data_IF_192543103665
#
_entry.id   IF_192543103665
#
_cell.length_a   1.000
_cell.length_b   1.000
_cell.length_c   1.000
_cell.angle_alpha   90.00
_cell.angle_beta   90.00
_cell.angle_gamma   90.00
#
_symmetry.space_group_name_H-M   'P 1'
#
loop_
_entity.id
_entity.type
_entity.pdbx_description
1 polymer ?
#
# COMPACT_ATOMS: atom_id res chain seq x y z
N UNK A 1 -47.62 13.78 -12.51
CA UNK A 1 -46.78 13.83 -12.33
C UNK A 1 -45.18 12.73 -12.03
N UNK A 2 -45.16 11.40 -12.72
CA UNK A 2 -44.65 10.36 -13.05
C UNK A 2 -43.55 10.51 -13.76
N UNK A 3 -43.92 11.50 -14.74
CA UNK A 3 -43.35 11.69 -16.17
C UNK A 3 -41.69 12.82 -16.15
N UNK A 4 -41.69 13.48 -15.40
CA UNK A 4 -40.72 14.41 -14.84
C UNK A 4 -39.63 13.47 -13.91
N UNK A 5 -39.89 12.46 -12.77
CA UNK A 5 -38.80 11.75 -11.78
C UNK A 5 -38.37 11.13 -12.82
N UNK A 6 -38.62 10.11 -13.90
CA UNK A 6 -38.12 8.91 -14.39
C UNK A 6 -37.06 9.90 -15.46
N UNK A 7 -37.16 11.52 -16.26
CA UNK A 7 -36.52 11.66 -16.78
C UNK A 7 -35.00 12.24 -16.35
N UNK A 8 -35.06 12.24 -14.80
CA UNK A 8 -33.90 12.95 -14.08
C UNK A 8 -33.37 11.76 -13.66
N UNK A 9 -34.33 10.68 -13.03
CA UNK A 9 -33.09 9.05 -13.30
C UNK A 9 -32.72 9.12 -13.71
N UNK A 10 -33.17 9.00 -15.33
CA UNK A 10 -32.37 8.31 -17.15
C UNK A 10 -30.99 9.46 -16.61
N UNK A 11 -31.07 10.83 -16.76
CA UNK A 11 -30.34 11.74 -17.16
C UNK A 11 -29.22 11.91 -16.06
N UNK A 12 -29.72 11.17 -14.52
CA UNK A 12 -28.29 10.82 -13.79
C UNK A 12 -27.05 9.63 -13.95
N UNK A 13 -28.50 8.75 -14.24
CA UNK A 13 -27.70 7.17 -14.95
C UNK A 13 -27.06 7.48 -15.47
N UNK A 14 -27.02 8.26 -16.98
CA UNK A 14 -26.29 8.81 -18.10
C UNK A 14 -25.07 9.07 -17.50
N UNK A 15 -25.39 10.34 -16.62
CA UNK A 15 -24.08 11.16 -16.40
C UNK A 15 -23.06 10.62 -15.46
N UNK A 16 -23.66 9.11 -14.66
CA UNK A 16 -22.75 8.26 -13.54
C UNK A 16 -22.32 7.38 -14.45
N UNK A 17 -22.90 6.54 -15.30
CA UNK A 17 -22.46 6.17 -16.41
C UNK A 17 -21.29 6.56 -17.16
N UNK A 18 -21.21 7.80 -17.71
CA UNK A 18 -20.32 8.38 -18.27
C UNK A 18 -18.84 8.62 -17.39
N UNK A 19 -19.23 9.22 -16.51
CA UNK A 19 -18.26 9.60 -15.44
C UNK A 19 -17.31 8.18 -15.02
N UNK A 20 -18.05 6.94 -14.69
CA UNK A 20 -17.40 6.06 -14.58
C UNK A 20 -16.19 5.30 -15.64
N UNK A 21 -16.71 5.61 -17.11
CA UNK A 21 -16.22 5.02 -18.63
C UNK A 21 -15.05 6.54 -18.72
N UNK A 22 -14.67 7.53 -17.60
CA UNK A 22 -13.70 8.19 -17.54
C UNK A 22 -12.40 7.54 -16.83
N UNK A 23 -12.95 6.77 -16.02
CA UNK A 23 -12.53 5.96 -15.06
C UNK A 23 -11.59 4.83 -15.51
N UNK A 24 -9.83 4.79 -15.19
CA UNK A 24 -8.94 4.51 -15.60
C UNK A 24 -9.26 2.81 -15.44
N UNK A 25 -9.86 2.84 -14.07
CA UNK A 25 -9.87 1.48 -13.62
C UNK A 25 -10.71 0.60 -13.76
N UNK A 26 -12.35 1.03 -14.71
CA UNK A 26 -13.39 0.75 -14.98
C UNK A 26 -13.20 0.23 -16.65
N UNK A 27 -13.25 -1.15 -16.80
CA UNK A 27 -13.67 -1.97 -17.95
C UNK A 27 -14.97 -1.82 -18.93
N UNK A 28 -15.89 -1.96 -18.10
CA UNK A 28 -17.13 -1.51 -18.54
C UNK A 28 -18.59 -0.90 -17.24
N UNK A 29 -18.61 0.05 -18.19
CA UNK A 29 -20.12 0.34 -16.94
C UNK A 29 -20.90 0.79 -17.83
N UNK A 30 -22.76 -0.03 -17.82
CA UNK A 30 -23.44 -0.22 -18.22
C UNK A 30 -24.89 0.34 -17.58
N UNK A 31 -25.46 1.48 -18.09
CA UNK A 31 -26.70 1.69 -17.81
C UNK A 31 -27.94 1.00 -18.38
N UNK A 32 -28.59 0.32 -17.05
CA UNK A 32 -30.07 -0.57 -17.70
C UNK A 32 -31.20 0.30 -17.51
N UNK A 33 -32.18 0.19 -18.44
CA UNK A 33 -33.52 1.08 -18.42
C UNK A 33 -34.32 0.08 -18.04
N UNK A 34 -34.34 -1.14 -17.20
CA UNK A 34 -35.37 -2.15 -17.08
C UNK A 34 -35.41 -1.65 -15.83
N UNK A 35 -36.62 -1.34 -15.11
CA UNK A 35 -36.90 -1.10 -13.77
C UNK A 35 -37.45 -2.34 -13.07
N UNK A 36 -36.10 -3.39 -12.50
CA UNK A 36 -36.41 -5.09 -12.45
C UNK A 36 -35.99 -4.41 -10.69
N UNK A 37 -37.10 -4.85 -9.64
CA UNK A 37 -36.55 -4.98 -8.22
C UNK A 37 -35.66 -5.57 -8.25
N UNK A 38 -34.26 -4.99 -7.50
CA UNK A 38 -33.20 -5.69 -6.75
C UNK A 38 -32.14 -5.52 -7.62
N UNK A 39 -32.28 -5.38 -8.82
CA UNK A 39 -31.23 -5.12 -10.02
C UNK A 39 -30.86 -3.77 -9.89
N UNK A 40 -29.42 -3.65 -9.88
CA UNK A 40 -28.74 -2.08 -10.06
C UNK A 40 -29.15 -1.64 -11.48
N UNK A 41 -29.48 -0.57 -11.25
CA UNK A 41 -29.52 0.68 -12.20
C UNK A 41 -28.27 0.99 -13.21
N UNK A 42 -27.56 0.51 -12.86
CA UNK A 42 -26.04 0.56 -13.34
C UNK A 42 -24.85 -0.73 -13.11
N UNK A 43 -24.58 -1.48 -14.07
CA UNK A 43 -23.68 -2.47 -14.35
C UNK A 43 -22.13 -2.19 -14.25
N UNK A 44 -21.66 -2.43 -13.42
CA UNK A 44 -19.60 -1.62 -13.36
C UNK A 44 -18.90 -2.96 -12.98
N UNK A 45 -18.28 -3.22 -14.28
CA UNK A 45 -16.80 -3.97 -14.09
C UNK A 45 -15.55 -3.35 -14.10
N UNK A 46 -14.75 -4.11 -12.80
CA UNK A 46 -13.56 -3.00 -13.06
C UNK A 46 -12.67 -3.86 -14.17
N UNK A 47 -11.43 -3.25 -14.33
CA UNK A 47 -10.58 -4.25 -15.04
C UNK A 47 -10.27 -5.48 -14.60
N UNK A 48 -9.81 -6.50 -14.64
CA UNK A 48 -8.85 -7.85 -14.04
C UNK A 48 -7.55 -7.20 -13.49
N UNK A 49 -7.71 -7.05 -12.23
CA UNK A 49 -5.53 -7.03 -11.90
C UNK A 49 -5.53 -7.90 -11.12
N UNK A 50 -3.99 -8.40 -11.42
CA UNK A 50 -3.22 -8.79 -10.81
C UNK A 50 -2.30 -8.08 -9.74
N UNK A 51 -1.94 -9.21 -8.66
CA UNK A 51 -0.82 -8.66 -7.86
C UNK A 51 0.54 -8.73 -7.72
N UNK A 52 1.40 -7.57 -7.74
CA UNK A 52 2.62 -7.73 -7.57
C UNK A 52 2.91 -6.90 -6.35
N UNK A 53 3.87 -7.22 -5.34
CA UNK A 53 4.36 -7.20 -4.44
C UNK A 53 6.13 -6.93 -4.53
N UNK A 54 6.33 -5.82 -3.94
CA UNK A 54 7.53 -5.17 -3.64
C UNK A 54 7.93 -5.20 -2.10
N UNK A 55 9.16 -5.39 -2.03
CA UNK A 55 9.65 -5.75 -0.62
C UNK A 55 10.80 -4.94 -0.16
N UNK A 56 10.92 -4.30 0.80
CA UNK A 56 12.34 -3.75 1.26
C UNK A 56 12.66 -3.95 2.57
N UNK A 57 14.05 -4.13 3.36
CA UNK A 57 14.35 -3.85 4.90
C UNK A 57 13.96 -2.73 5.37
N UNK A 58 13.58 -2.59 6.81
CA UNK A 58 13.25 -1.32 7.29
C UNK A 58 14.29 -1.03 8.13
N UNK A 59 14.68 0.52 8.03
CA UNK A 59 15.35 0.68 9.29
C UNK A 59 14.28 1.50 10.96
N UNK A 60 14.75 1.05 11.98
CA UNK A 60 13.59 1.26 12.77
C UNK A 60 14.56 1.92 13.79
N UNK A 61 14.37 2.87 14.31
CA UNK A 61 15.07 3.61 15.63
C UNK A 61 14.17 4.35 16.76
N UNK A 62 15.08 4.37 18.08
CA UNK A 62 14.48 5.04 18.89
C UNK A 62 15.19 6.16 19.78
N UNK A 63 14.80 6.71 20.48
CA UNK A 63 15.44 7.69 21.31
C UNK A 63 16.23 6.80 22.40
N UNK A 64 17.67 7.20 22.80
CA UNK A 64 18.28 6.65 23.70
C UNK A 64 17.54 7.15 24.93
N UNK A 65 17.03 6.46 26.25
CA UNK A 65 16.54 6.57 27.34
C UNK A 65 17.83 6.22 28.29
N UNK A 66 18.42 7.04 28.86
CA UNK A 66 19.31 7.34 29.69
C UNK A 66 18.95 6.34 31.23
N UNK A 67 18.02 6.70 31.20
CA UNK A 67 17.20 5.31 32.77
C UNK A 67 17.77 4.29 31.99
N UNK A 68 18.15 3.47 31.18
CA UNK A 68 17.73 2.25 30.79
C UNK A 68 19.61 1.78 30.99
N UNK A 69 20.16 2.87 31.12
CA UNK A 69 22.16 2.53 31.30
C UNK A 69 22.18 3.49 32.65
N UNK A 70 23.12 3.15 33.29
CA UNK A 70 23.91 3.22 34.44
C UNK A 70 25.05 4.40 34.14
N UNK A 71 25.31 4.69 32.43
CA UNK A 71 26.65 4.99 32.19
C UNK A 71 26.89 6.54 32.05
N UNK A 72 27.90 7.28 32.54
CA UNK A 72 28.09 8.75 32.08
C UNK A 72 28.82 9.00 30.92
N UNK A 73 28.10 8.65 29.70
CA UNK A 73 28.88 9.19 28.41
C UNK A 73 27.66 9.82 27.41
N UNK A 74 28.29 11.10 27.15
CA UNK A 74 27.17 11.97 26.66
C UNK A 74 27.19 12.01 25.04
N UNK A 75 25.97 10.78 25.14
CA UNK A 75 25.62 10.21 23.81
C UNK A 75 24.07 11.13 23.51
N UNK A 76 25.02 12.45 23.03
CA UNK A 76 23.35 13.34 22.78
C UNK A 76 23.58 12.87 21.07
N UNK A 77 22.49 12.24 20.95
CA UNK A 77 22.18 12.61 19.43
C UNK A 77 22.20 11.47 18.83
N UNK A 78 22.33 10.38 19.71
CA UNK A 78 22.58 8.70 18.54
C UNK A 78 20.99 7.98 18.44
N UNK A 79 20.32 7.45 17.68
CA UNK A 79 19.50 6.61 17.91
C UNK A 79 19.58 5.53 18.11
N UNK A 80 19.20 4.74 18.58
CA UNK A 80 18.76 3.27 19.46
C UNK A 80 18.66 2.57 18.10
N UNK A 81 19.18 1.84 17.12
CA UNK A 81 18.60 0.98 16.49
C UNK A 81 17.91 -0.76 16.91
N UNK A 82 16.51 -0.48 16.32
CA UNK A 82 15.85 -1.84 16.70
C UNK A 82 16.36 -2.77 15.80
N UNK A 83 16.29 -4.09 15.91
CA UNK A 83 16.74 -5.28 14.86
C UNK A 83 15.16 -5.22 14.58
N UNK A 84 14.93 -5.56 13.03
CA UNK A 84 13.50 -5.60 12.50
C UNK A 84 12.63 -7.04 13.31
N UNK A 85 13.34 -8.30 13.97
CA UNK A 85 12.86 -8.95 14.30
C UNK A 85 12.35 -9.15 15.99
N UNK A 86 12.40 -7.71 15.82
CA UNK A 86 11.81 -7.48 17.33
C UNK A 86 10.61 -6.52 17.74
N UNK A 87 10.82 -5.84 15.88
CA UNK A 87 9.75 -4.88 15.81
C UNK A 87 8.20 -5.53 15.21
N UNK A 88 8.37 -6.87 15.01
CA UNK A 88 7.40 -7.82 14.29
C UNK A 88 6.09 -7.07 15.15
N UNK A 89 5.92 -7.59 16.05
CA UNK A 89 4.71 -6.92 16.52
C UNK A 89 4.16 -5.59 17.02
N UNK A 90 5.52 -4.29 16.34
CA UNK A 90 4.60 -2.75 16.32
C UNK A 90 4.09 -2.94 14.89
N UNK A 91 3.68 -4.18 14.29
CA UNK A 91 3.02 -4.02 12.68
C UNK A 91 1.98 -3.33 12.69
N UNK A 92 1.19 -3.59 13.61
CA UNK A 92 -0.65 -3.01 13.06
C UNK A 92 -0.11 -1.17 13.82
N UNK A 93 0.71 -0.55 14.81
CA UNK A 93 0.60 0.90 15.10
C UNK A 93 1.62 0.98 14.00
N UNK A 94 2.45 0.55 13.45
CA UNK A 94 2.98 1.12 11.63
C UNK A 94 2.27 1.73 10.56
N UNK A 95 1.45 0.51 10.39
CA UNK A 95 0.02 -0.02 9.31
C UNK A 95 -1.07 1.30 9.81
N UNK A 96 -0.93 1.77 11.39
CA UNK A 96 -1.91 2.11 11.43
C UNK A 96 -1.58 3.77 11.37
N UNK A 97 -0.60 3.75 11.37
CA UNK A 97 -0.01 5.06 11.41
C UNK A 97 0.68 5.51 10.42
N UNK A 98 0.42 4.39 9.12
CA UNK A 98 0.96 4.88 7.74
C UNK A 98 -0.85 5.17 7.07
N UNK A 99 -1.89 4.27 7.63
CA UNK A 99 -2.89 4.76 6.86
C UNK A 99 -3.28 6.24 7.46
N UNK A 100 -2.73 6.80 8.49
CA UNK A 100 -3.29 7.96 9.32
C UNK A 100 -2.53 9.32 8.35
N UNK A 101 -1.58 8.64 8.28
CA UNK A 101 -0.61 10.03 7.57
C UNK A 101 -0.45 9.41 5.88
N UNK A 102 -1.34 9.25 5.32
CA UNK A 102 -1.97 9.22 4.03
C UNK A 102 -2.75 10.13 4.21
N UNK A 103 -2.64 10.65 2.40
CA UNK A 103 -3.79 11.79 2.29
C UNK A 103 -5.06 10.92 1.36
N UNK A 104 -5.86 11.49 1.50
CA UNK A 104 -7.60 10.86 0.71
C UNK A 104 -7.04 11.12 -0.69
N UNK A 105 -6.02 11.82 -1.32
CA UNK A 105 -5.89 11.43 -3.05
C UNK A 105 -5.41 9.86 -2.94
N UNK A 106 -4.68 9.41 -2.03
CA UNK A 106 -3.86 8.23 -1.84
C UNK A 106 -4.31 7.17 -1.38
N UNK A 107 -5.65 7.55 -1.27
CA UNK A 107 -6.82 6.16 -0.62
C UNK A 107 -6.95 4.93 -1.31
N UNK A 108 -7.20 5.47 -3.06
CA UNK A 108 -7.43 4.14 -3.84
C UNK A 108 -5.96 4.04 -4.76
N UNK A 109 -4.72 5.01 -5.25
CA UNK A 109 -4.04 4.70 -6.06
C UNK A 109 -2.76 4.73 -4.79
N UNK A 110 -2.45 4.57 -3.92
CA UNK A 110 -1.35 4.65 -3.05
C UNK A 110 -0.48 5.91 -3.72
N UNK A 111 0.76 5.47 -3.40
CA UNK A 111 1.53 5.78 -4.54
C UNK A 111 2.56 6.30 -5.61
N UNK A 112 1.22 6.22 -6.73
CA UNK A 112 0.79 5.68 -7.96
C UNK A 112 0.15 7.10 -8.25
N UNK A 113 -0.17 8.15 -7.20
CA UNK A 113 -0.88 9.30 -7.62
C UNK A 113 0.35 10.13 -7.50
N UNK A 114 1.34 9.96 -7.36
CA UNK A 114 2.48 10.68 -7.42
C UNK A 114 3.41 10.02 -8.82
N UNK A 115 3.00 9.17 -9.54
CA UNK A 115 3.85 8.74 -10.77
C UNK A 115 3.67 9.95 -12.10
N UNK A 116 4.18 10.21 -12.82
CA UNK A 116 4.19 11.18 -13.67
C UNK A 116 5.11 10.48 -14.70
N UNK A 117 5.86 9.59 -14.86
CA UNK A 117 7.16 9.78 -15.65
C UNK A 117 7.05 8.74 -16.90
N UNK A 118 6.60 7.36 -16.59
CA UNK A 118 6.20 6.63 -17.97
C UNK A 118 4.80 6.57 -18.29
N UNK A 119 3.77 6.86 -18.81
CA UNK A 119 2.47 6.63 -19.25
C UNK A 119 2.02 4.86 -19.53
N UNK A 120 3.03 4.18 -20.28
CA UNK A 120 2.85 2.63 -19.71
C UNK A 120 2.73 2.31 -19.18
N UNK A 121 3.44 2.44 -17.33
CA UNK A 121 3.44 2.08 -15.95
C UNK A 121 2.19 2.72 -15.65
N UNK A 122 1.35 4.30 -15.62
CA UNK A 122 0.90 4.55 -15.59
C UNK A 122 -0.80 3.91 -15.58
N UNK A 123 -0.86 3.75 -16.88
CA UNK A 123 -1.48 2.77 -17.33
C UNK A 123 -2.03 1.58 -16.95
N UNK A 124 -0.98 0.72 -16.61
CA UNK A 124 -0.72 -0.98 -15.88
C UNK A 124 -0.41 -0.70 -14.57
N UNK A 125 -0.23 -0.18 -13.90
CA UNK A 125 -0.46 -0.01 -12.32
C UNK A 125 -1.18 0.94 -12.00
N UNK A 126 -2.31 0.06 -11.04
CA UNK A 126 -3.76 1.49 -10.75
C UNK A 126 -2.81 2.05 -8.91
N UNK A 127 -2.53 1.14 -8.42
CA UNK A 127 -1.88 1.61 -7.26
C UNK A 127 -1.01 0.69 -6.94
N UNK A 128 -0.25 1.59 -6.03
CA UNK A 128 1.18 0.93 -5.25
C UNK A 128 0.84 1.11 -3.98
N UNK A 129 0.03 0.26 -3.24
CA UNK A 129 -0.27 0.53 -1.55
C UNK A 129 0.83 -0.24 -0.38
N UNK A 130 1.41 1.10 0.38
CA UNK A 130 2.40 0.96 1.64
C UNK A 130 2.18 0.21 2.39
N UNK A 131 2.51 -0.94 3.42
CA UNK A 131 2.35 -1.62 4.06
C UNK A 131 3.48 -2.06 4.96
N UNK A 132 3.91 -2.40 6.28
CA UNK A 132 4.75 -3.55 7.33
C UNK A 132 4.02 -4.55 7.07
N UNK A 133 4.74 -5.63 7.20
CA UNK A 133 4.21 -7.03 7.54
C UNK A 133 5.66 -7.93 8.01
N UNK A 134 5.27 -9.56 8.56
CA UNK A 134 6.59 -10.13 9.13
C UNK A 134 6.43 -11.11 8.23
N UNK A 135 7.15 -11.16 7.89
CA UNK A 135 7.90 -12.10 6.87
C UNK A 135 9.16 -12.79 7.33
N UNK A 136 9.01 -13.96 7.88
CA UNK A 136 9.91 -15.14 7.91
C UNK A 136 10.67 -14.43 9.37
N UNK A 137 9.81 -14.04 10.15
CA UNK A 137 10.02 -13.45 11.52
C UNK A 137 10.64 -12.20 11.51
N UNK A 138 11.03 -11.37 10.22
CA UNK A 138 11.17 -9.89 10.45
C UNK A 138 10.15 -9.12 9.98
N UNK A 139 10.44 -7.66 10.51
CA UNK A 139 9.40 -6.65 10.11
C UNK A 139 9.91 -6.43 8.74
N UNK A 140 9.20 -6.36 7.73
CA UNK A 140 9.39 -5.73 6.64
C UNK A 140 8.36 -4.93 5.95
N UNK A 141 8.74 -3.64 5.19
CA UNK A 141 8.13 -2.83 4.19
C UNK A 141 7.33 -3.50 3.19
N UNK A 142 6.40 -3.37 2.37
CA UNK A 142 5.28 -4.21 1.57
C UNK A 142 4.81 -2.85 1.22
N UNK A 143 4.99 -3.41 -0.40
CA UNK A 143 4.43 -2.13 -1.70
C UNK A 143 3.29 -3.50 -2.14
N UNK A 144 1.96 -3.28 -1.79
CA UNK A 144 1.22 -4.28 -2.85
C UNK A 144 0.36 -3.48 -3.93
N UNK A 145 1.17 -3.97 -5.00
CA UNK A 145 0.78 -2.91 -6.19
C UNK A 145 -0.33 -3.96 -6.96
N UNK A 146 -1.45 -3.10 -7.56
CA UNK A 146 -2.58 -3.71 -8.52
C UNK A 146 -1.77 -3.26 -9.95
N UNK A 147 -1.56 -4.25 -10.82
CA UNK A 147 -1.65 -4.40 -11.98
C UNK A 147 -2.64 -4.74 -13.11
N UNK A 148 -3.18 -4.15 -14.29
CA UNK A 148 -3.68 -5.05 -14.79
C UNK A 148 -3.05 -5.82 -16.23
N UNK A 149 -2.25 -5.33 -16.20
CA UNK A 149 -1.14 -6.37 -16.67
C UNK A 149 0.18 -6.92 -16.43
N UNK A 150 1.26 -7.56 -17.34
CA UNK A 150 2.28 -7.97 -16.90
C UNK A 150 3.05 -6.72 -17.34
N UNK A 151 3.94 -6.28 -16.34
CA UNK A 151 5.14 -5.28 -16.65
C UNK A 151 6.08 -6.20 -17.33
N UNK A 152 6.76 -5.30 -18.39
CA UNK A 152 7.82 -5.64 -18.79
C UNK A 152 8.83 -5.53 -17.78
N UNK A 153 10.47 -6.06 -18.35
CA UNK A 153 11.31 -5.26 -17.40
C UNK A 153 11.63 -4.21 -16.96
N UNK A 154 11.43 -3.41 -18.19
CA UNK A 154 11.88 -1.53 -17.92
C UNK A 154 10.77 -1.52 -16.82
N UNK A 155 9.84 -1.43 -17.38
CA UNK A 155 8.51 -0.98 -16.28
C UNK A 155 8.35 -1.23 -15.04
N UNK A 156 8.91 -2.56 -14.88
CA UNK A 156 8.88 -3.16 -13.68
C UNK A 156 10.49 -2.28 -12.60
N UNK A 157 11.67 -1.78 -13.52
CA UNK A 157 12.67 -1.25 -13.44
C UNK A 157 11.74 0.53 -12.90
N UNK A 158 11.07 0.72 -13.63
CA UNK A 158 10.44 2.52 -13.51
C UNK A 158 9.84 2.27 -12.64
N UNK A 159 8.87 1.28 -12.63
CA UNK A 159 8.19 1.48 -11.45
C UNK A 159 9.03 0.99 -9.72
N UNK A 160 9.91 0.52 -9.68
CA UNK A 160 10.83 0.30 -9.01
C UNK A 160 11.75 1.44 -8.03
N UNK A 161 12.21 2.01 -9.22
CA UNK A 161 12.72 3.15 -9.47
C UNK A 161 11.59 4.57 -8.59
N UNK A 162 10.53 4.79 -9.25
CA UNK A 162 9.76 5.65 -8.39
C UNK A 162 9.55 5.30 -6.85
N UNK A 163 9.39 3.88 -6.58
CA UNK A 163 8.70 3.63 -5.12
C UNK A 163 10.21 3.64 -4.48
N UNK A 164 11.28 3.23 -4.77
CA UNK A 164 12.64 3.85 -4.26
C UNK A 164 12.44 5.28 -3.94
N UNK A 165 12.52 5.78 -4.66
CA UNK A 165 12.40 7.61 -4.44
C UNK A 165 11.24 7.62 -3.46
N UNK A 166 10.32 6.97 -3.53
CA UNK A 166 9.04 7.53 -2.73
C UNK A 166 9.69 6.99 -1.34
N UNK A 167 10.48 5.89 -0.97
CA UNK A 167 11.47 5.33 -0.29
C UNK A 167 12.07 6.49 0.85
N UNK A 168 13.14 7.31 -0.12
CA UNK A 168 13.90 7.96 0.17
C UNK A 168 14.02 9.31 0.61
N UNK A 169 13.37 10.17 -0.68
CA UNK A 169 13.09 11.54 -0.92
C UNK A 169 11.61 11.83 -0.85
N UNK A 170 10.49 11.02 -0.65
CA UNK A 170 9.25 11.41 -1.05
C UNK A 170 8.02 10.83 0.50
N UNK A 171 7.37 10.18 -0.03
CA UNK A 171 6.68 10.44 1.12
C UNK A 171 6.88 9.11 2.37
N UNK A 172 8.01 8.63 2.67
CA UNK A 172 8.49 7.68 3.75
C UNK A 172 9.32 9.32 4.13
N UNK A 173 10.32 10.19 3.50
CA UNK A 173 11.36 11.11 4.38
C UNK A 173 10.31 11.94 5.33
N UNK A 174 9.24 12.12 4.89
CA UNK A 174 7.98 12.83 5.71
C UNK A 174 7.74 12.34 6.61
N UNK A 175 7.70 11.03 6.35
CA UNK A 175 7.14 10.01 7.58
C UNK A 175 7.64 9.73 8.43
N UNK A 176 9.37 9.36 8.56
CA UNK A 176 10.31 9.00 9.05
C UNK A 176 10.98 10.07 10.52
N UNK A 177 10.36 11.50 10.11
CA UNK A 177 10.00 12.54 11.09
C UNK A 177 9.53 12.15 12.24
N UNK A 178 8.34 11.33 12.11
CA UNK A 178 7.15 11.45 13.07
C UNK A 178 7.37 10.33 14.08
N UNK A 179 7.12 10.39 15.44
CA UNK A 179 7.18 9.35 16.06
C UNK A 179 5.88 8.61 16.22
N UNK A 180 6.25 7.04 16.51
CA UNK A 180 4.74 6.34 15.96
C UNK A 180 5.22 5.64 17.21
N UNK A 181 3.62 5.71 17.99
CA UNK A 181 3.65 5.40 19.51
C UNK A 181 3.18 3.86 19.40
N UNK A 182 4.32 2.93 20.24
CA UNK A 182 3.98 1.76 20.25
C UNK A 182 3.91 1.48 21.29
N UNK A 183 3.41 -0.24 22.12
CA UNK A 183 3.52 -0.71 23.23
C UNK A 183 4.20 -0.83 23.85
N UNK A 184 5.69 -1.66 23.57
CA UNK A 184 6.63 -2.39 23.53
C UNK A 184 7.94 -1.19 23.39
N UNK A 185 7.86 -0.46 22.44
CA UNK A 185 9.28 0.51 22.75
C UNK A 185 8.96 1.86 22.74
N UNK A 186 7.64 2.19 23.42
CA UNK A 186 7.80 3.33 23.63
C UNK A 186 7.29 4.93 22.22
N UNK A 187 8.31 5.49 21.69
CA UNK A 187 8.09 5.97 20.49
C UNK A 187 9.06 5.92 19.79
N UNK A 188 8.85 4.96 18.35
CA UNK A 188 9.53 4.61 17.26
C UNK A 188 9.83 5.62 15.90
N UNK A 189 10.83 5.22 15.38
CA UNK A 189 10.50 6.48 13.86
C UNK A 189 11.38 5.06 13.12
N UNK A 190 10.60 4.74 11.75
CA UNK A 190 10.30 3.52 10.58
C UNK A 190 10.64 4.67 9.52
N UNK A 191 12.03 4.57 8.97
CA UNK A 191 12.61 4.35 7.60
C UNK A 191 12.44 3.12 6.62
N UNK A 192 12.02 3.34 5.74
CA UNK A 192 11.21 2.35 4.50
C UNK A 192 13.11 2.44 3.32
N UNK A 193 13.86 3.34 3.83
CA UNK A 193 15.22 3.35 3.29
C UNK A 193 16.42 3.25 4.30
N UNK A 194 17.59 2.63 3.81
CA UNK A 194 18.73 3.23 4.23
C UNK A 194 19.80 3.30 3.06
N UNK A 195 21.15 3.85 3.69
CA UNK A 195 21.70 3.81 2.37
C UNK A 195 23.38 2.59 2.59
N UNK A 196 22.67 1.44 3.08
CA UNK A 196 23.47 0.21 3.07
C UNK A 196 23.55 -0.42 1.87
N UNK A 197 24.40 -1.25 1.32
CA UNK A 197 24.44 -1.76 -0.07
C UNK A 197 23.85 -2.94 -0.15
N UNK A 198 23.49 -3.26 0.74
CA UNK A 198 22.52 -4.46 0.78
C UNK A 198 20.60 -4.29 1.17
N UNK A 199 20.54 -3.15 0.78
CA UNK A 199 19.02 -2.40 0.85
C UNK A 199 18.72 -2.56 -1.00
N UNK A 200 17.71 -3.22 -0.91
CA UNK A 200 17.10 -3.19 -2.51
C UNK A 200 15.66 -3.19 -2.32
N UNK A 201 14.80 -2.86 -3.01
CA UNK A 201 13.37 -3.39 -3.17
C UNK A 201 13.00 -4.52 -4.14
N UNK A 202 12.51 -5.81 -3.72
CA UNK A 202 12.50 -6.51 -4.28
C UNK A 202 10.89 -7.46 -4.58
N UNK A 203 10.99 -7.97 -5.41
CA UNK A 203 9.88 -8.85 -5.96
C UNK A 203 9.90 -10.54 -4.93
N UNK A 204 8.87 -10.78 -4.50
CA UNK A 204 8.45 -11.95 -3.96
C UNK A 204 9.43 -12.92 -4.52
N UNK A 205 9.79 -13.55 -5.78
CA UNK A 205 10.37 -14.39 -6.35
C UNK A 205 12.05 -13.99 -5.99
N UNK A 206 12.11 -12.41 -6.22
CA UNK A 206 14.03 -12.38 -5.79
C UNK A 206 13.91 -12.60 -4.37
N UNK A 207 13.10 -12.49 -3.77
CA UNK A 207 13.41 -12.89 -2.12
C UNK A 207 12.94 -14.50 -2.24
N UNK A 208 12.65 -15.13 -2.81
CA UNK A 208 12.39 -16.48 -2.82
C UNK A 208 11.11 -16.85 -1.94
N UNK A 209 9.94 -15.96 -2.04
CA UNK A 209 9.10 -16.36 -0.50
C UNK A 209 8.32 -17.18 -1.59
N UNK A 210 8.28 -17.18 -2.74
CA UNK A 210 7.30 -18.05 -3.68
C UNK A 210 6.90 -19.67 -3.25
N UNK A 211 7.31 -19.83 -1.81
CA UNK A 211 7.15 -21.31 -0.91
C UNK A 211 6.31 -20.86 -0.29
N UNK A 212 6.62 -19.97 0.49
CA UNK A 212 5.87 -19.46 1.90
C UNK A 212 4.25 -18.85 1.87
N UNK A 213 3.83 -18.15 0.69
CA UNK A 213 2.62 -17.95 0.77
C UNK A 213 1.63 -18.36 0.35
N UNK A 214 1.57 -20.18 -0.21
CA UNK A 214 1.00 -20.88 -0.66
C UNK A 214 0.63 -21.77 1.04
N UNK A 215 1.44 -21.62 2.18
CA UNK A 215 0.81 -22.34 3.00
C UNK A 215 0.65 -21.29 4.44
N UNK A 216 0.23 -19.44 3.52
CA UNK A 216 -0.95 -19.00 4.61
C UNK A 216 -2.61 -18.81 4.30
N UNK A 217 -2.49 -19.07 2.77
CA UNK A 217 -3.84 -19.35 2.60
C UNK A 217 -4.66 -20.69 2.51
N UNK A 218 -5.58 -20.87 3.46
CA UNK A 218 -6.49 -21.55 3.25
C UNK A 218 -6.59 -22.51 4.53
N UNK A 219 -7.50 -23.62 4.80
CA UNK A 219 -8.65 -22.99 4.39
C UNK A 219 -9.61 -22.49 6.33
N UNK A 220 -10.88 -21.94 5.88
CA UNK A 220 -11.83 -21.38 6.90
C UNK A 220 -12.33 -22.83 7.71
N UNK A 221 -12.09 -22.55 9.11
CA UNK A 221 -13.19 -24.04 9.59
C UNK A 221 -14.43 -23.56 9.21
N UNK A 222 -15.01 -24.49 8.39
CA UNK A 222 -16.72 -24.99 8.91
C UNK A 222 -16.69 -25.95 10.25
N UNK A 223 -17.39 -25.68 10.92
CA UNK A 223 -17.91 -25.87 12.49
C UNK A 223 -19.04 -25.83 11.50
N UNK A 224 -19.75 -26.99 11.25
CA UNK A 224 -20.97 -27.52 11.72
C UNK A 224 -21.09 -28.16 12.69
N UNK A 225 -22.45 -27.81 13.91
CA UNK A 225 -22.42 -27.76 14.62
C UNK A 225 -24.47 -28.80 14.03
#
# INVERSE_FOLDING_TARGET
MEESDLDVKSVLRDAVTAMLHEREDIQMAESQTIDVDFQPDIKVEAKPTQELTLYCPLRIVREYDESNYEFDEEVMDEMEEIPSKYAVDCADEINDFIRDYSESKEEHRGLMVYYDDNPAVSEKVFSAIPSVREINGELIGVFKCQVVEDLTGNELEDLRSHLIGQCSDGFFEGMEQHPIKTADYGEIYVSFWNDSNDWSLQTGEEMELSQVEKLTEEPGMSMTM
#
